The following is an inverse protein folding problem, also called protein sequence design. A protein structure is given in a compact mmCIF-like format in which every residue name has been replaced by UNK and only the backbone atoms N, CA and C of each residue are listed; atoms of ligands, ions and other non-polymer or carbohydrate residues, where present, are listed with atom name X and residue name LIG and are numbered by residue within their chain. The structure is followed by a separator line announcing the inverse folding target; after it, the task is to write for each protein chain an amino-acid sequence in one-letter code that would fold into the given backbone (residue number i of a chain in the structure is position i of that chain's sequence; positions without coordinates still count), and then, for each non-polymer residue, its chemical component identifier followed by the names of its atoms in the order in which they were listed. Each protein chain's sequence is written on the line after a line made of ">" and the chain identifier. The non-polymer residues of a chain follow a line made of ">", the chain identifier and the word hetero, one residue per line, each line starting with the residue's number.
data_IF_434012620292
#
_entry.id   IF_434012620292
#
_cell.length_a   1.000
_cell.length_b   1.000
_cell.length_c   1.000
_cell.angle_alpha   90.00
_cell.angle_beta   90.00
_cell.angle_gamma   90.00
#
_symmetry.space_group_name_H-M   'P 1'
#
loop_
_entity.id
_entity.type
_entity.pdbx_description
1 polymer ?
#
# COMPACT_ATOMS: atom_id res chain seq x y z
N UNK A 1 -2.83 6.24 -10.48
CA UNK A 1 -1.58 5.55 -10.16
C UNK A 1 -2.03 4.36 -9.22
N UNK A 2 -2.15 3.15 -9.07
CA UNK A 2 -2.21 2.14 -8.25
C UNK A 2 -1.00 1.54 -7.58
N UNK A 3 -1.24 1.35 -5.99
CA UNK A 3 0.35 1.08 -5.37
C UNK A 3 -0.68 -0.25 -4.67
N UNK A 4 0.46 -1.70 -4.69
CA UNK A 4 0.43 -3.14 -3.76
C UNK A 4 1.07 -2.43 -2.86
N UNK A 5 0.31 -3.13 -1.77
CA UNK A 5 1.56 -2.94 -0.31
C UNK A 5 1.38 -3.81 -0.01
N UNK A 6 2.45 -4.68 0.60
CA UNK A 6 2.50 -6.20 1.38
C UNK A 6 3.24 -5.80 3.04
N UNK A 7 3.06 -6.35 3.63
CA UNK A 7 3.47 -6.45 5.38
C UNK A 7 3.73 -8.17 5.82
N UNK A 8 4.13 -8.24 6.93
CA UNK A 8 4.09 -9.72 7.68
C UNK A 8 4.12 -9.73 8.96
N UNK A 9 2.92 -10.15 9.19
CA UNK A 9 3.19 -10.11 11.27
C UNK A 9 3.16 -11.19 11.31
N UNK A 10 3.66 -11.56 12.58
CA UNK A 10 4.23 -12.75 13.43
C UNK A 10 3.27 -13.54 14.15
N UNK A 11 1.97 -12.90 14.71
CA UNK A 11 0.69 -13.77 15.14
C UNK A 11 -0.52 -13.08 14.51
N UNK A 12 -1.77 -13.94 14.85
CA UNK A 12 -3.07 -13.39 14.33
C UNK A 12 -3.19 -12.11 13.34
N UNK A 13 -2.82 -12.90 12.38
CA UNK A 13 -2.95 -12.18 10.56
C UNK A 13 -4.15 -11.44 10.38
N UNK A 14 -5.19 -12.79 10.33
CA UNK A 14 -6.72 -11.85 9.87
C UNK A 14 -7.40 -10.86 10.53
N UNK A 15 -7.12 -10.66 11.39
CA UNK A 15 -7.85 -9.96 13.15
C UNK A 15 -6.46 -8.05 12.58
N UNK A 16 -5.27 -8.65 12.10
CA UNK A 16 -4.46 -7.32 11.76
C UNK A 16 -4.41 -6.80 10.57
N UNK A 17 -5.10 -7.91 9.33
CA UNK A 17 -5.81 -7.02 8.08
C UNK A 17 -6.83 -6.76 7.55
N UNK A 18 -7.91 -6.67 8.86
CA UNK A 18 -8.79 -6.36 9.04
C UNK A 18 -8.65 -4.67 9.46
N UNK A 19 -8.25 -4.76 10.36
CA UNK A 19 -7.63 -3.39 11.02
C UNK A 19 -6.58 -2.57 9.81
N UNK A 20 -5.77 -3.01 9.20
CA UNK A 20 -5.16 -2.46 8.09
C UNK A 20 -6.04 -1.75 7.23
N UNK A 21 -7.04 -2.97 6.57
CA UNK A 21 -7.91 -2.80 5.39
C UNK A 21 -9.09 -1.22 6.56
N UNK A 22 -9.06 -1.34 7.76
CA UNK A 22 -9.92 -0.21 7.74
C UNK A 22 -9.00 1.22 7.85
N UNK A 23 -7.61 1.16 8.50
CA UNK A 23 -6.61 2.24 7.94
C UNK A 23 -7.00 2.78 7.33
N UNK A 24 -6.81 1.83 5.77
CA UNK A 24 -6.70 2.41 4.20
C UNK A 24 -7.98 2.98 3.63
N UNK A 25 -8.86 3.03 4.32
CA UNK A 25 -10.18 3.71 4.56
C UNK A 25 -10.69 4.73 5.08
N UNK A 26 -9.28 4.83 5.62
CA UNK A 26 -9.57 6.68 6.13
C UNK A 26 -8.13 7.77 4.98
N UNK A 27 -7.92 6.67 4.07
CA UNK A 27 -7.12 7.48 3.05
C UNK A 27 -7.73 7.45 1.91
N UNK A 28 -8.83 6.40 1.70
CA UNK A 28 -9.36 6.37 0.36
C UNK A 28 -10.68 5.59 0.69
N UNK A 29 -11.64 5.81 -0.40
CA UNK A 29 -13.02 5.46 -0.08
C UNK A 29 -12.79 3.93 -0.68
N UNK A 30 -13.56 3.01 0.29
CA UNK A 30 -13.75 1.71 0.23
C UNK A 30 -13.43 1.04 -1.00
N UNK A 31 -14.34 1.64 -2.30
CA UNK A 31 -14.01 0.81 -3.37
C UNK A 31 -12.87 1.28 -4.24
N UNK A 32 -11.80 1.89 -3.24
CA UNK A 32 -10.60 2.30 -4.20
C UNK A 32 -9.21 1.01 -3.72
N UNK A 33 -10.08 0.50 -3.10
CA UNK A 33 -9.06 -0.29 -1.76
C UNK A 33 -10.02 -2.10 -2.24
N UNK A 34 -8.59 -2.86 -2.98
CA UNK A 34 -8.72 -4.41 -3.29
C UNK A 34 -7.83 -4.80 -2.11
N UNK A 35 -8.30 -5.85 -0.99
CA UNK A 35 -7.52 -6.86 -0.45
C UNK A 35 -7.41 -8.27 -1.45
N UNK A 36 -6.17 -8.44 -1.85
CA UNK A 36 -6.02 -9.57 -2.66
C UNK A 36 -6.44 -10.76 -1.83
N UNK A 37 -5.19 -11.10 -0.89
CA UNK A 37 -4.89 -12.12 0.11
C UNK A 37 -4.23 -11.57 1.69
N UNK A 38 -4.29 -12.01 2.37
CA UNK A 38 -3.86 -11.90 4.08
C UNK A 38 -2.47 -11.09 3.35
N UNK A 39 -2.06 -10.10 3.98
CA UNK A 39 -0.91 -9.33 3.89
C UNK A 39 -0.43 -8.62 2.60
N UNK A 40 -1.88 -8.28 1.72
CA UNK A 40 -1.41 -8.03 0.54
C UNK A 40 -2.70 -7.47 -0.21
N UNK A 41 -2.74 -5.62 -0.28
CA UNK A 41 -3.31 -4.94 -1.12
C UNK A 41 -3.23 -3.92 -2.18
N UNK A 42 -4.10 -4.18 -2.97
CA UNK A 42 -3.85 -2.70 -4.31
C UNK A 42 -4.73 -1.42 -3.26
N UNK A 43 -4.03 -0.09 -3.41
CA UNK A 43 -4.98 1.34 -3.50
C UNK A 43 -4.73 1.83 -4.52
N UNK A 44 -5.85 2.70 -4.68
CA UNK A 44 -5.55 3.51 -6.26
C UNK A 44 -5.76 4.92 -5.36
N UNK A 45 -4.52 5.58 -5.77
CA UNK A 45 -4.85 7.33 -5.05
C UNK A 45 -5.34 8.03 -5.86
N UNK A 46 -5.84 7.97 -7.50
CA UNK A 46 -6.44 8.98 -8.32
C UNK A 46 -7.30 9.57 -7.48
N UNK A 47 -7.28 11.15 -7.39
CA UNK A 47 -7.99 12.15 -7.49
C UNK A 47 -7.85 12.61 -5.76
N UNK A 48 -6.96 11.91 -5.24
CA UNK A 48 -6.93 12.36 -3.69
C UNK A 48 -5.36 13.13 -2.96
N UNK A 49 -4.76 13.60 -4.94
CA UNK A 49 -3.71 14.56 -4.75
C UNK A 49 -3.70 15.73 -3.52
N UNK A 50 -5.53 16.33 -3.50
CA UNK A 50 -5.64 17.81 -2.44
C UNK A 50 -5.21 17.29 -1.27
N UNK A 51 -5.63 15.81 -0.75
CA UNK A 51 -5.79 15.39 0.42
C UNK A 51 -4.49 14.88 1.00
N UNK A 52 -3.95 14.10 0.39
CA UNK A 52 -2.29 13.59 0.69
C UNK A 52 -1.29 14.02 0.14
N UNK A 53 -1.09 15.08 -0.54
CA UNK A 53 -0.21 15.99 -1.64
C UNK A 53 0.24 15.03 -3.01
N UNK A 54 1.58 15.12 -3.17
CA UNK A 54 2.02 13.98 -4.13
C UNK A 54 2.34 12.71 -3.65
N UNK A 55 1.91 11.68 -4.70
CA UNK A 55 2.16 10.10 -4.52
C UNK A 55 3.08 9.79 -3.60
N UNK A 56 4.34 10.18 -3.35
CA UNK A 56 5.45 9.63 -2.67
C UNK A 56 5.19 10.09 -1.34
N UNK A 57 4.03 11.22 -1.33
CA UNK A 57 4.20 11.84 0.81
C UNK A 57 2.65 10.81 1.33
N UNK A 58 1.89 10.40 -0.05
CA UNK A 58 0.94 9.52 0.19
C UNK A 58 1.03 8.18 0.71
N UNK A 59 1.73 7.78 0.03
CA UNK A 59 2.44 6.76 -0.07
C UNK A 59 3.34 6.47 1.45
N UNK A 60 4.30 7.31 1.74
CA UNK A 60 5.42 7.64 2.58
C UNK A 60 3.65 7.61 4.07
N UNK A 61 3.01 8.12 4.15
CA UNK A 61 2.03 8.81 5.16
C UNK A 61 1.67 7.17 5.42
N UNK A 62 0.88 6.51 4.20
CA UNK A 62 0.36 5.18 4.53
C UNK A 62 1.37 3.98 4.92
N UNK A 63 2.31 4.50 4.41
CA UNK A 63 3.38 3.44 5.15
C UNK A 63 3.70 3.86 6.42
N UNK A 64 4.08 4.91 6.76
CA UNK A 64 4.25 5.20 8.59
C UNK A 64 3.05 4.83 9.18
N UNK A 65 1.80 5.18 8.92
CA UNK A 65 0.77 4.48 9.61
C UNK A 65 0.43 3.69 9.90
N UNK A 66 0.94 2.25 9.34
CA UNK A 66 0.98 0.88 9.20
C UNK A 66 2.03 1.04 10.25
N UNK A 67 3.01 1.15 10.27
CA UNK A 67 4.19 1.18 11.14
C UNK A 67 3.88 1.83 12.87
N UNK A 68 3.54 2.65 12.74
CA UNK A 68 2.91 3.71 14.02
C UNK A 68 2.22 2.90 14.84
N UNK A 69 1.21 2.07 14.00
CA UNK A 69 0.04 1.70 14.94
C UNK A 69 0.04 0.66 14.97
N UNK A 70 0.83 -0.38 13.88
CA UNK A 70 0.79 -1.78 14.03
C UNK A 70 2.31 -2.44 14.17
N UNK A 71 3.47 -1.39 14.23
CA UNK A 71 4.68 -1.82 14.50
C UNK A 71 5.54 -3.02 13.16
N UNK A 72 4.50 -3.10 12.22
CA UNK A 72 4.73 -4.03 10.84
C UNK A 72 5.29 -3.16 9.62
N UNK A 73 6.43 -3.60 9.37
CA UNK A 73 7.51 -2.97 8.33
C UNK A 73 6.32 -3.46 7.37
N UNK A 74 6.08 -2.68 6.09
CA UNK A 74 5.80 -2.59 5.10
C UNK A 74 6.55 -2.18 3.96
N UNK A 75 6.28 -2.99 2.70
CA UNK A 75 6.97 -2.39 0.96
C UNK A 75 5.59 -2.34 0.43
N UNK A 76 5.88 -1.12 -0.52
CA UNK A 76 5.42 -0.26 -1.50
C UNK A 76 5.82 -0.29 -2.91
N UNK A 77 5.01 -1.19 -3.55
CA UNK A 77 5.18 -1.18 -5.42
C UNK A 77 4.01 -0.23 -6.00
N UNK A 78 4.39 1.07 -7.05
CA UNK A 78 3.77 1.82 -7.69
C UNK A 78 3.74 1.47 -8.68
N UNK A 79 3.00 1.70 -9.50
CA UNK A 79 2.82 1.51 -11.19
C UNK A 79 1.43 2.28 -11.73
N UNK A 80 1.43 2.47 -12.80
CA UNK A 80 0.40 3.15 -13.74
C UNK A 80 -1.00 1.97 -13.68
N UNK A 81 -1.11 0.94 -13.25
CA UNK A 81 -1.97 -0.13 -13.07
C UNK A 81 -1.69 -1.21 -12.16
N UNK A 82 -2.88 -2.21 -11.76
CA UNK A 82 -2.42 -3.13 -10.32
C UNK A 82 -1.41 -4.52 -11.12
N UNK A 83 -0.71 -4.69 -12.24
CA UNK A 83 0.25 -5.81 -13.14
C UNK A 83 1.01 -4.75 -12.62
N UNK A 84 1.65 -3.87 -13.07
CA UNK A 84 3.23 -3.18 -12.89
C UNK A 84 3.23 -2.55 -11.24
N UNK A 85 2.38 -2.61 -10.41
CA UNK A 85 2.79 -2.50 -9.10
C UNK A 85 2.82 -2.97 -8.32
N UNK A 86 2.39 -4.43 -8.67
CA UNK A 86 2.89 -5.75 -8.30
C UNK A 86 3.78 -6.28 -9.21
N UNK A 87 4.63 -6.05 -9.71
CA UNK A 87 5.88 -6.35 -10.53
C UNK A 87 7.16 -5.36 -9.59
N UNK A 88 6.37 -4.16 -9.61
CA UNK A 88 7.28 -3.35 -8.98
C UNK A 88 7.27 -3.61 -7.69
N UNK A 89 6.35 -4.10 -6.39
CA UNK A 89 6.47 -4.64 -5.05
C UNK A 89 7.37 -5.75 -5.28
N UNK A 90 7.61 -6.98 -6.05
CA UNK A 90 7.83 -7.81 -5.74
C UNK A 90 9.42 -8.27 -6.10
N UNK A 91 9.42 -7.57 -7.25
CA UNK A 91 10.88 -7.21 -8.09
C UNK A 91 12.00 -6.66 -6.90
N UNK A 92 11.28 -4.77 -6.74
CA UNK A 92 12.11 -4.15 -6.10
C UNK A 92 11.79 -3.49 -5.14
N UNK A 93 10.57 -3.07 -4.55
CA UNK A 93 10.19 -2.88 -2.94
C UNK A 93 10.46 -3.47 -1.85
N UNK A 94 10.25 -5.03 -2.18
CA UNK A 94 10.65 -5.67 -1.07
C UNK A 94 12.13 -6.13 -0.49
N UNK A 95 13.06 -5.42 -1.35
CA UNK A 95 13.71 -5.25 -1.28
C UNK A 95 14.74 -3.92 -0.79
N UNK A 96 14.19 -2.56 -1.21
CA UNK A 96 13.92 -1.17 -1.21
C UNK A 96 13.20 -0.59 -0.15
N UNK A 97 12.13 -0.67 0.14
CA UNK A 97 10.84 -0.37 1.02
C UNK A 97 9.79 -0.14 -0.03
N UNK A 98 10.24 1.57 -1.07
CA UNK A 98 9.21 1.33 -1.71
C UNK A 98 10.15 1.18 -3.10
N UNK A 99 9.45 1.12 -4.16
CA UNK A 99 9.49 1.17 -5.28
C UNK A 99 8.44 0.98 -6.67
N UNK A 100 8.83 2.26 -7.34
CA UNK A 100 7.82 2.24 -8.69
C UNK A 100 8.70 2.40 -9.80
N UNK A 101 7.61 1.91 -10.60
CA UNK A 101 7.72 1.57 -12.06
C UNK A 101 6.43 2.05 -12.93
N UNK A 102 7.21 2.83 -13.89
CA UNK A 102 6.42 3.34 -15.65
C UNK A 102 6.49 2.80 -16.51
N UNK A 103 6.05 3.31 -17.70
CA UNK A 103 6.37 2.64 -19.18
C UNK A 103 7.42 3.29 -19.68
N UNK A 104 8.64 4.26 -18.83
CA UNK A 104 9.61 4.55 -19.48
C UNK A 104 10.96 4.23 -19.23
#
# INVERSE_FOLDING_TARGET
>A
MCFNISWLPKHKMLCIDVQITELFSTFVPFEAILTYIVDESWITLDGTEKLHGSLVEAVQKIRSAIWNQFGLPSCIGIGPNRFISKVALDVYAKKQGIAECTYE
#
